data_IF_965537266586
#
_entry.id   IF_965537266586
#
_cell.length_a   1.000
_cell.length_b   1.000
_cell.length_c   1.000
_cell.angle_alpha   90.00
_cell.angle_beta   90.00
_cell.angle_gamma   90.00
#
_symmetry.space_group_name_H-M   'P 1'
#
loop_
_entity.id
_entity.type
_entity.pdbx_description
1 polymer ?
#
# COMPACT_ATOMS: atom_id res chain seq x y z
N UNK A 1 12.46 -7.13 -0.14
CA UNK A 1 12.79 -7.13 0.77
C UNK A 1 12.25 -6.85 2.36
N UNK A 2 10.90 -6.17 2.58
CA UNK A 2 9.90 -7.04 3.74
C UNK A 2 9.31 -8.54 4.17
N UNK A 3 9.13 -9.06 2.62
CA UNK A 3 8.32 -10.48 2.82
C UNK A 3 9.94 -11.52 2.87
N UNK A 4 10.50 -11.29 2.47
CA UNK A 4 12.03 -12.06 2.68
C UNK A 4 12.58 -11.89 3.90
N UNK A 5 12.58 -10.80 4.65
CA UNK A 5 12.83 -10.55 6.15
C UNK A 5 11.60 -11.39 7.21
N UNK A 6 10.54 -11.02 6.85
CA UNK A 6 9.69 -11.67 7.77
C UNK A 6 9.60 -13.46 7.23
N UNK A 7 10.08 -14.10 5.84
CA UNK A 7 10.21 -15.38 5.83
C UNK A 7 11.20 -15.62 6.48
N UNK A 8 12.41 -14.72 6.92
CA UNK A 8 13.41 -15.09 7.35
C UNK A 8 13.15 -14.81 9.41
N UNK A 9 12.23 -14.46 9.72
CA UNK A 9 11.97 -14.37 11.19
C UNK A 9 10.72 -15.16 11.45
N UNK A 10 9.72 -15.55 10.46
CA UNK A 10 8.97 -16.60 10.52
C UNK A 10 8.86 -17.87 10.02
N UNK A 11 9.69 -18.59 9.37
CA UNK A 11 9.93 -19.55 8.47
C UNK A 11 8.76 -20.46 8.10
N UNK A 12 8.35 -20.67 9.16
CA UNK A 12 7.10 -21.80 9.42
C UNK A 12 5.85 -21.29 8.74
N UNK A 13 5.48 -19.67 8.67
CA UNK A 13 3.86 -19.54 8.14
C UNK A 13 3.62 -20.37 6.72
N UNK A 14 2.54 -19.73 6.47
CA UNK A 14 1.95 -20.81 5.38
C UNK A 14 1.82 -19.51 4.05
N UNK A 15 2.17 -18.32 4.00
CA UNK A 15 2.22 -17.40 3.67
C UNK A 15 2.70 -16.01 4.45
N UNK A 16 3.53 -15.20 3.54
CA UNK A 16 4.47 -13.79 4.27
C UNK A 16 3.88 -12.94 2.95
N UNK A 17 3.22 -11.54 3.63
CA UNK A 17 2.67 -10.78 3.24
C UNK A 17 3.48 -9.06 3.25
N UNK A 18 3.68 -8.24 2.41
CA UNK A 18 4.27 -6.69 2.82
C UNK A 18 3.11 -6.17 1.55
N UNK A 19 2.59 -4.82 2.21
CA UNK A 19 2.18 -3.61 1.71
C UNK A 19 3.05 -2.41 1.90
N UNK A 20 3.81 -2.06 0.94
CA UNK A 20 4.39 -0.83 0.68
C UNK A 20 4.20 0.13 0.46
N UNK A 21 4.00 1.24 0.88
CA UNK A 21 3.50 2.62 0.35
C UNK A 21 4.53 3.18 -0.96
N UNK A 22 4.53 3.78 -2.04
CA UNK A 22 5.40 4.89 -2.38
C UNK A 22 4.76 6.05 -3.23
N UNK A 23 5.34 6.66 -3.80
CA UNK A 23 5.58 7.67 -4.69
C UNK A 23 5.93 7.49 -5.86
N UNK A 24 5.45 7.61 -6.77
CA UNK A 24 6.01 8.20 -8.22
C UNK A 24 4.99 8.69 -9.42
N UNK A 25 5.38 9.49 -10.04
CA UNK A 25 4.91 10.21 -11.44
C UNK A 25 3.64 10.97 -10.81
N UNK A 26 4.01 11.78 -9.25
CA UNK A 26 2.93 12.85 -8.67
C UNK A 26 1.98 12.10 -8.09
N UNK A 27 1.81 10.78 -7.76
CA UNK A 27 0.90 9.67 -7.36
C UNK A 27 1.84 8.83 -6.17
N UNK A 28 0.73 8.66 -5.05
CA UNK A 28 0.99 7.46 -3.93
C UNK A 28 0.11 6.44 -4.40
N UNK A 29 0.98 5.12 -4.72
CA UNK A 29 0.20 3.78 -4.44
C UNK A 29 0.89 2.98 -3.18
N UNK A 30 0.36 1.80 -3.12
CA UNK A 30 1.22 0.76 -2.42
C UNK A 30 1.13 -0.79 -3.53
N UNK A 31 2.27 -1.01 -3.42
CA UNK A 31 3.04 -2.74 -3.98
C UNK A 31 2.42 -3.64 -2.57
N UNK A 32 1.34 -4.65 -3.20
CA UNK A 32 1.16 -5.92 -2.01
C UNK A 32 1.96 -6.98 -2.80
N UNK A 33 2.97 -8.14 -2.11
CA UNK A 33 3.74 -8.76 -2.33
C UNK A 33 3.14 -9.72 -1.31
N UNK A 34 2.83 -10.99 -1.87
CA UNK A 34 2.07 -12.14 -0.92
C UNK A 34 2.80 -13.44 -1.67
N UNK A 35 3.99 -13.89 -0.41
CA UNK A 35 4.49 -15.52 -1.00
C UNK A 35 4.26 -16.40 -0.37
N UNK A 36 4.06 -17.71 -0.75
CA UNK A 36 4.32 -18.76 -0.03
C UNK A 36 5.24 -19.45 -0.17
N UNK A 37 5.44 -20.55 -0.24
CA UNK A 37 6.66 -21.38 0.32
C UNK A 37 7.15 -21.79 -1.54
N UNK A 38 6.08 -21.60 -2.78
CA UNK A 38 6.23 -22.29 -3.55
C UNK A 38 6.01 -21.15 -4.46
N UNK A 39 5.18 -20.05 -4.67
CA UNK A 39 4.52 -19.01 -5.15
C UNK A 39 4.43 -17.98 -5.23
N UNK A 40 4.68 -16.86 -5.60
CA UNK A 40 4.70 -15.09 -5.65
C UNK A 40 3.33 -14.73 -6.25
N UNK A 41 2.81 -13.65 -5.57
CA UNK A 41 2.02 -13.16 -6.36
C UNK A 41 2.19 -11.76 -5.59
N UNK A 42 2.02 -10.81 -6.89
CA UNK A 42 2.20 -9.60 -6.81
C UNK A 42 0.75 -8.10 -7.71
N UNK A 43 0.73 -7.36 -6.67
CA UNK A 43 -0.38 -6.42 -7.11
C UNK A 43 0.44 -5.11 -6.51
N UNK A 44 -0.55 -3.92 -7.62
CA UNK A 44 0.05 -2.58 -7.43
C UNK A 44 -1.76 -2.08 -7.16
N UNK A 45 -1.70 -1.28 -6.13
CA UNK A 45 -3.23 -0.28 -5.66
C UNK A 45 -3.21 0.33 -6.51
N UNK A 46 -4.57 0.81 -6.62
CA UNK A 46 -4.91 2.26 -7.80
C UNK A 46 -4.06 2.87 -6.82
N UNK A 47 -3.64 3.94 -7.73
CA UNK A 47 -2.57 5.06 -7.83
C UNK A 47 -3.73 6.46 -7.41
N UNK A 48 -3.24 7.20 -6.24
CA UNK A 48 -4.01 8.27 -5.49
C UNK A 48 -3.23 9.76 -6.54
N UNK A 49 -3.35 10.74 -7.10
CA UNK A 49 -2.96 11.51 -7.82
C UNK A 49 -2.43 12.63 -6.48
N UNK A 50 -1.63 13.26 -6.08
CA UNK A 50 -1.32 13.93 -4.90
C UNK A 50 -1.08 15.38 -5.81
N UNK A 51 -2.28 16.53 -5.06
CA UNK A 51 -2.00 18.11 -5.38
C UNK A 51 -0.27 18.65 -5.22
N UNK A 52 0.27 19.31 -5.86
CA UNK A 52 1.60 19.84 -5.93
C UNK A 52 1.95 20.40 -4.60
N UNK A 53 1.27 21.27 -4.02
CA UNK A 53 1.15 21.39 -2.71
C UNK A 53 1.88 20.36 -1.06
N UNK A 54 1.68 19.08 -1.68
CA UNK A 54 1.53 17.94 -1.17
C UNK A 54 2.79 17.19 -1.71
N UNK A 55 3.20 17.15 -3.52
CA UNK A 55 4.25 16.84 -3.60
C UNK A 55 5.52 17.78 -3.28
N UNK A 56 5.57 18.84 -3.14
CA UNK A 56 7.04 19.58 -2.75
C UNK A 56 7.11 18.93 -1.92
N UNK A 57 6.38 19.10 -0.38
CA UNK A 57 6.77 18.13 0.68
C UNK A 57 7.42 17.14 1.04
N UNK A 58 6.53 16.07 0.00
CA UNK A 58 7.42 14.98 -0.28
C UNK A 58 8.69 14.51 -0.88
N UNK A 59 8.69 15.60 -1.89
CA UNK A 59 10.08 15.75 -2.71
C UNK A 59 10.91 16.37 -1.65
N UNK A 60 11.10 17.13 -0.87
CA UNK A 60 11.78 18.06 0.08
C UNK A 60 11.98 16.35 1.09
N UNK A 61 11.59 15.34 1.03
CA UNK A 61 12.00 14.38 1.85
C UNK A 61 10.88 13.76 3.26
N UNK A 62 9.95 14.48 3.36
CA UNK A 62 8.59 14.60 4.25
C UNK A 62 8.40 13.07 3.82
N UNK A 63 7.73 12.45 4.58
CA UNK A 63 7.05 10.87 4.79
C UNK A 63 5.59 12.14 4.05
N UNK A 64 4.91 11.12 3.38
CA UNK A 64 3.49 11.32 3.05
C UNK A 64 2.79 11.26 4.39
N UNK A 65 2.43 10.79 5.17
CA UNK A 65 1.34 10.74 6.67
C UNK A 65 1.75 12.14 7.61
N UNK A 66 2.64 12.49 7.77
CA UNK A 66 3.01 13.55 8.88
C UNK A 66 2.58 14.87 7.18
N UNK A 67 2.69 15.01 6.12
CA UNK A 67 2.62 15.66 5.17
C UNK A 67 1.00 15.91 5.31
N UNK A 68 0.15 15.13 5.37
CA UNK A 68 -1.13 14.97 5.13
C UNK A 68 -2.10 15.05 6.92
N UNK A 69 -1.14 15.27 7.86
CA UNK A 69 -1.65 15.04 8.98
C UNK A 69 -1.82 16.67 9.59
N UNK A 70 -0.14 17.12 9.16
CA UNK A 70 -0.17 18.94 9.22
C UNK A 70 -1.26 19.61 8.00
N UNK A 71 -1.71 19.00 6.93
CA UNK A 71 -2.51 19.88 6.47
C UNK A 71 -3.80 19.39 6.67
N UNK A 72 -4.31 18.23 7.20
CA UNK A 72 -5.87 18.01 7.13
C UNK A 72 -6.38 18.60 8.89
N UNK A 73 -5.15 18.57 9.75
CA UNK A 73 -5.50 18.83 11.63
C UNK A 73 -5.46 17.50 11.94
N UNK A 74 -5.91 16.30 10.78
CA UNK A 74 -6.27 14.71 11.52
C UNK A 74 -4.90 14.14 11.97
N UNK A 75 -4.55 13.68 13.30
CA UNK A 75 -3.62 12.91 13.81
C UNK A 75 -3.48 11.65 13.25
N UNK A 76 -2.39 11.15 13.01
CA UNK A 76 -2.37 9.49 12.65
C UNK A 76 -3.18 9.64 11.44
N UNK A 77 -3.42 10.25 10.59
CA UNK A 77 -4.06 9.68 9.06
C UNK A 77 -4.18 8.82 8.63
N UNK A 78 -2.59 8.56 8.58
CA UNK A 78 -2.20 7.52 8.38
C UNK A 78 -2.50 5.94 8.40
N UNK A 79 -3.11 5.96 9.97
CA UNK A 79 -4.04 4.72 10.21
C UNK A 79 -4.83 4.97 10.47
N UNK A 80 -6.01 6.23 9.70
CA UNK A 80 -7.36 6.29 9.46
C UNK A 80 -7.77 5.99 8.14
N UNK A 81 -8.65 6.74 7.59
CA UNK A 81 -9.11 6.90 6.09
C UNK A 81 -8.12 6.69 5.29
N UNK A 82 -6.36 8.20 5.38
CA UNK A 82 -5.57 8.07 5.14
C UNK A 82 -5.81 9.06 3.96
N UNK A 83 -4.92 9.36 3.15
CA UNK A 83 -5.15 10.72 1.89
C UNK A 83 -5.80 10.21 1.20
N UNK A 84 -6.53 9.18 0.90
CA UNK A 84 -7.81 8.45 0.16
C UNK A 84 -8.58 8.78 0.47
N UNK A 85 -9.08 9.02 1.60
CA UNK A 85 -10.30 8.93 2.38
C UNK A 85 -10.58 10.41 2.45
N UNK A 86 -9.28 11.44 2.99
CA UNK A 86 -9.63 13.07 2.20
C UNK A 86 -10.16 13.23 0.74
N UNK A 87 -8.77 13.01 -0.07
CA UNK A 87 -9.07 13.58 -1.11
C UNK A 87 -10.42 12.63 -2.21
N UNK A 88 -11.14 11.72 -1.56
CA UNK A 88 -12.50 11.39 -2.19
C UNK A 88 -13.65 11.68 -1.27
N UNK A 89 -13.29 12.09 -0.65
CA UNK A 89 -14.68 12.82 0.36
C UNK A 89 -15.30 11.49 1.77
N UNK A 90 -14.49 10.43 1.81
CA UNK A 90 -14.61 9.28 2.07
C UNK A 90 -15.25 8.53 1.26
N UNK A 91 -15.68 8.20 0.12
CA UNK A 91 -16.04 7.68 -0.43
C UNK A 91 -15.20 5.97 -0.60
N UNK A 92 -13.93 6.54 -0.40
CA UNK A 92 -12.68 5.38 -0.66
C UNK A 92 -12.05 5.32 0.83
N UNK A 93 -11.71 4.50 1.62
CA UNK A 93 -10.51 4.39 2.39
C UNK A 93 -9.38 3.59 2.03
N UNK A 94 -7.97 3.82 2.26
CA UNK A 94 -6.83 2.99 2.40
C UNK A 94 -7.23 1.91 2.48
N UNK A 95 -7.85 1.46 3.69
CA UNK A 95 -8.34 -0.37 4.11
C UNK A 95 -9.26 -0.47 2.52
N UNK A 96 -10.26 -0.25 1.94
CA UNK A 96 -10.82 -0.58 1.08
C UNK A 96 -10.20 -0.62 -0.71
N UNK A 97 -9.11 0.24 -0.49
CA UNK A 97 -8.25 0.28 -2.11
C UNK A 97 -7.39 -1.28 -1.92
N UNK A 98 -6.63 -1.30 -0.61
CA UNK A 98 -5.73 -2.08 -0.21
C UNK A 98 -6.37 -3.46 -0.21
N UNK A 99 -7.62 -3.57 -0.12
CA UNK A 99 -8.09 -4.95 -0.10
C UNK A 99 -8.00 -5.27 -1.31
N UNK A 100 -8.79 -4.45 -2.61
CA UNK A 100 -8.70 -5.07 -3.62
C UNK A 100 -7.09 -5.27 -4.01
N UNK A 101 -6.17 -4.84 -3.93
CA UNK A 101 -5.14 -5.14 -4.03
C UNK A 101 -4.28 -6.42 -3.42
N UNK A 102 -4.75 -7.01 -2.60
CA UNK A 102 -4.66 -7.81 -1.11
C UNK A 102 -5.15 -9.01 -2.16
N UNK A 103 -6.71 -8.87 -2.87
CA UNK A 103 -7.25 -9.89 -3.86
C UNK A 103 -6.39 -10.15 -5.03
N UNK A 104 -6.23 -8.96 -5.75
CA UNK A 104 -5.39 -9.38 -6.73
C UNK A 104 -4.02 -9.85 -7.06
N UNK A 105 -3.69 -9.43 -5.50
CA UNK A 105 -2.02 -10.68 -5.50
C UNK A 105 -2.03 -11.99 -5.08
N UNK A 106 -3.40 -12.04 -4.53
CA UNK A 106 -4.15 -13.45 -4.28
C UNK A 106 -4.16 -14.77 -5.27
N UNK A 107 -4.56 -13.93 -6.56
CA UNK A 107 -4.65 -14.95 -7.39
C UNK A 107 -3.86 -15.88 -8.07
N UNK A 108 -2.83 -15.86 -8.26
CA UNK A 108 -1.61 -17.22 -8.54
C UNK A 108 -2.12 -18.48 -7.93
N UNK A 109 -2.41 -17.85 -6.64
CA UNK A 109 -2.58 -19.02 -5.26
C UNK A 109 -3.99 -19.81 -5.23
N UNK A 110 -5.03 -19.31 -6.30
CA UNK A 110 -6.27 -20.37 -6.27
C UNK A 110 -6.51 -20.41 -7.53
N UNK A 111 -5.81 -20.22 -8.48
CA UNK A 111 -6.04 -20.18 -10.03
C UNK A 111 -4.82 -21.22 -10.92
N UNK A 112 -5.37 -22.59 -11.06
CA UNK A 112 -4.30 -23.36 -11.43
C UNK A 112 -3.38 -23.13 -12.98
N UNK A 113 -4.04 -22.33 -13.50
CA UNK A 113 -3.05 -21.53 -14.73
C UNK A 113 -1.86 -20.99 -14.40
N UNK A 114 -1.81 -20.29 -13.21
CA UNK A 114 -0.24 -19.79 -12.68
C UNK A 114 0.44 -20.96 -12.79
N UNK A 115 0.57 -22.00 -11.86
CA UNK A 115 1.26 -23.13 -12.36
C UNK A 115 2.51 -23.16 -13.04
#
# INVERSE_FOLDING_TARGET
>A
NRVANARAAAPDADFWVAIEAGIDEGATFSWVVIESREQRGEARSATLPLPEIILEKVRAGEALGPVMSQYTGIDEIGRKEGAIGVFTAGALTRSGVYHQAVILALSPFHNAIYR
#
